data_IF_147092669442
#
_entry.id   IF_147092669442
#
_cell.length_a   1.000
_cell.length_b   1.000
_cell.length_c   1.000
_cell.angle_alpha   90.00
_cell.angle_beta   90.00
_cell.angle_gamma   90.00
#
_symmetry.space_group_name_H-M   'P 1'
#
loop_
_entity.id
_entity.type
_entity.pdbx_description
1 polymer ?
#
# COMPACT_ATOMS: atom_id res chain seq x y z
N UNK A 1 5.47 1.37 20.40
CA UNK A 1 6.60 0.47 20.87
C UNK A 1 6.84 -1.26 20.45
N UNK A 2 7.58 -1.24 20.33
CA UNK A 2 8.16 -2.59 19.59
C UNK A 2 7.98 -3.49 20.57
N UNK A 3 7.62 -4.27 20.91
CA UNK A 3 7.59 -5.66 21.88
C UNK A 3 8.61 -6.35 21.32
N UNK A 4 9.70 -6.30 22.42
CA UNK A 4 11.26 -7.52 21.70
C UNK A 4 10.63 -8.53 22.59
N UNK A 5 10.13 -8.83 23.37
CA UNK A 5 9.78 -9.75 24.57
C UNK A 5 8.95 -11.15 23.91
N UNK A 6 8.04 -10.59 23.84
CA UNK A 6 6.30 -11.29 23.08
C UNK A 6 5.98 -11.10 21.53
N UNK A 7 7.15 -11.16 20.64
CA UNK A 7 6.75 -10.99 19.07
C UNK A 7 5.74 -11.78 18.51
N UNK A 8 4.73 -11.32 17.88
CA UNK A 8 4.06 -12.07 17.51
C UNK A 8 5.20 -13.07 16.11
N UNK A 9 4.80 -14.11 16.47
CA UNK A 9 5.41 -15.24 14.84
C UNK A 9 5.19 -14.64 13.65
N UNK A 10 5.81 -14.23 13.06
CA UNK A 10 5.97 -13.90 11.59
C UNK A 10 5.87 -15.09 10.56
N UNK A 11 5.22 -15.28 9.39
CA UNK A 11 4.69 -15.69 8.52
C UNK A 11 4.65 -15.38 7.06
N UNK A 12 5.12 -15.72 5.85
CA UNK A 12 5.00 -15.74 4.71
C UNK A 12 4.53 -16.75 3.83
N UNK A 13 4.04 -16.45 3.07
CA UNK A 13 3.13 -17.39 2.07
C UNK A 13 4.31 -18.43 1.39
N UNK A 14 4.41 -19.37 1.17
CA UNK A 14 5.54 -20.34 0.31
C UNK A 14 4.91 -19.93 -0.54
N UNK A 15 6.22 -19.86 -1.42
CA UNK A 15 6.03 -19.65 -3.00
C UNK A 15 5.25 -18.35 -3.26
N UNK A 16 4.90 -17.38 -2.23
CA UNK A 16 4.71 -15.67 -2.88
C UNK A 16 3.44 -15.62 -2.39
N UNK A 17 2.60 -14.07 -2.34
CA UNK A 17 1.60 -14.50 -2.14
C UNK A 17 0.79 -14.19 -3.37
N UNK A 18 0.83 -15.02 -5.04
CA UNK A 18 0.75 -15.37 -5.73
C UNK A 18 0.11 -16.52 -5.62
N UNK A 19 0.61 -17.23 -4.68
CA UNK A 19 -0.23 -19.02 -4.35
C UNK A 19 -1.87 -18.48 -3.45
N UNK A 20 -1.79 -17.48 -2.62
CA UNK A 20 -2.69 -17.46 -2.13
C UNK A 20 -4.04 -16.73 -2.60
N UNK A 21 -3.58 -15.53 -4.13
CA UNK A 21 -4.15 -15.32 -4.99
C UNK A 21 -5.02 -16.22 -5.50
N UNK A 22 -4.01 -17.20 -6.31
CA UNK A 22 -4.24 -18.47 -7.05
C UNK A 22 -5.59 -19.29 -6.45
N UNK A 23 -5.30 -19.40 -5.41
CA UNK A 23 -6.42 -20.70 -4.59
C UNK A 23 -7.76 -19.19 -4.30
N UNK A 24 -7.40 -18.05 -3.87
CA UNK A 24 -9.08 -17.30 -3.45
C UNK A 24 -10.28 -16.56 -4.57
N UNK A 25 -9.08 -16.63 -5.68
CA UNK A 25 -9.87 -16.13 -6.63
C UNK A 25 -10.88 -17.06 -7.29
N UNK A 26 -10.54 -18.35 -7.80
CA UNK A 26 -11.16 -20.05 -7.92
C UNK A 26 -12.42 -19.88 -6.79
N UNK A 27 -12.13 -19.63 -5.91
CA UNK A 27 -13.03 -20.08 -4.68
C UNK A 27 -14.22 -19.05 -4.67
N UNK A 28 -13.88 -17.80 -4.77
CA UNK A 28 -14.60 -16.24 -4.74
C UNK A 28 -15.59 -16.77 -5.94
N UNK A 29 -14.91 -17.41 -7.30
CA UNK A 29 -16.04 -16.88 -8.61
C UNK A 29 -17.30 -18.23 -8.17
N UNK A 30 -16.82 -19.58 -8.01
CA UNK A 30 -17.52 -20.60 -7.53
C UNK A 30 -18.26 -20.26 -6.42
N UNK A 31 -17.90 -19.00 -5.66
CA UNK A 31 -19.27 -18.45 -4.51
C UNK A 31 -19.84 -17.91 -5.72
N UNK A 32 -19.71 -17.31 -6.72
CA UNK A 32 -21.21 -16.47 -7.58
C UNK A 32 -20.18 -15.36 -7.82
N UNK A 33 -19.49 -14.85 -7.04
CA UNK A 33 -17.90 -13.85 -7.33
C UNK A 33 -18.50 -13.17 -8.52
N UNK A 34 -17.74 -12.46 -9.58
CA UNK A 34 -17.32 -11.87 -10.30
C UNK A 34 -15.66 -10.98 -10.38
N UNK A 35 -14.94 -11.43 -10.98
CA UNK A 35 -13.62 -10.78 -11.05
C UNK A 35 -13.11 -10.64 -12.22
N UNK A 36 -13.05 -8.83 -12.39
CA UNK A 36 -12.50 -7.98 -13.58
C UNK A 36 -11.61 -7.45 -13.10
N UNK A 37 -10.70 -7.62 -13.98
CA UNK A 37 -9.03 -7.16 -15.05
C UNK A 37 -9.33 -6.24 -15.56
N UNK A 38 -7.98 -5.25 -15.26
CA UNK A 38 -8.06 -3.94 -16.74
C UNK A 38 -8.97 -3.29 -16.79
N UNK A 39 -9.72 -3.10 -15.80
CA UNK A 39 -11.45 -2.21 -15.85
C UNK A 39 -11.53 -1.49 -14.57
N UNK A 40 -10.49 0.09 -14.74
CA UNK A 40 -10.23 0.98 -13.84
C UNK A 40 -11.98 1.36 -13.63
N UNK A 41 -11.95 1.67 -12.53
CA UNK A 41 -13.21 2.68 -11.89
C UNK A 41 -12.77 4.12 -12.16
N UNK A 42 -13.88 4.73 -12.82
CA UNK A 42 -13.01 6.34 -13.00
C UNK A 42 -13.94 7.39 -12.23
N UNK A 43 -15.23 6.92 -11.75
CA UNK A 43 -16.28 6.78 -10.69
C UNK A 43 -16.90 6.71 -9.46
N UNK A 44 -17.10 7.19 -8.39
CA UNK A 44 -18.24 6.18 -7.70
C UNK A 44 -18.84 7.98 -7.46
N UNK A 45 -20.87 7.65 -7.35
CA UNK A 45 -21.75 8.44 -6.76
C UNK A 45 -22.64 7.37 -6.35
N UNK A 46 -22.78 7.99 -4.71
CA UNK A 46 -24.14 7.59 -4.83
C UNK A 46 -25.63 8.38 -5.21
N UNK A 47 -26.45 7.35 -5.28
CA UNK A 47 -27.87 7.99 -5.89
C UNK A 47 -28.78 6.92 -4.92
N UNK A 48 -29.55 7.97 -4.05
CA UNK A 48 -30.33 7.12 -3.10
C UNK A 48 -29.87 6.16 -1.97
N UNK A 49 -30.69 4.66 -2.38
CA UNK A 49 -29.57 3.57 -1.72
C UNK A 49 -28.85 2.55 -2.72
N UNK A 50 -28.47 3.32 -3.98
CA UNK A 50 -27.59 2.56 -4.69
C UNK A 50 -26.13 2.96 -4.91
N UNK A 51 -25.24 2.77 -5.53
CA UNK A 51 -24.38 2.91 -5.77
C UNK A 51 -23.62 3.10 -7.03
N UNK A 52 -23.22 3.73 -7.72
CA UNK A 52 -23.37 3.62 -9.56
C UNK A 52 -21.87 4.09 -9.70
N UNK A 53 -21.26 2.98 -10.46
CA UNK A 53 -19.86 3.23 -10.77
C UNK A 53 -19.58 3.53 -12.49
N UNK A 54 -19.03 4.17 -12.65
CA UNK A 54 -18.39 4.27 -14.04
C UNK A 54 -16.62 3.68 -13.81
N UNK A 55 -17.37 2.25 -15.34
CA UNK A 55 -15.51 1.70 -15.62
C UNK A 55 -15.54 2.28 -17.03
N UNK A 56 -14.26 2.28 -16.73
CA UNK A 56 -13.31 1.89 -18.34
C UNK A 56 -12.76 0.43 -18.26
N UNK A 57 -13.10 0.46 -19.71
CA UNK A 57 -12.46 -1.34 -20.08
C UNK A 57 -11.34 -1.32 -21.07
N UNK A 58 -10.16 -1.38 -20.46
CA UNK A 58 -8.93 -1.17 -21.11
C UNK A 58 -8.63 -2.14 -22.48
N UNK A 59 -9.14 -0.85 -23.94
CA UNK A 59 -8.64 -1.83 -24.84
C UNK A 59 -9.65 -1.01 -25.99
N UNK A 60 -10.41 -0.33 -25.21
CA UNK A 60 -11.35 0.73 -26.47
C UNK A 60 -11.47 1.50 -25.05
N UNK A 61 -10.37 2.73 -25.46
CA UNK A 61 -11.12 4.11 -24.81
C UNK A 61 -11.98 4.56 -24.37
N UNK A 62 -13.06 4.47 -25.86
CA UNK A 62 -14.60 4.94 -25.68
C UNK A 62 -15.12 4.05 -24.48
N UNK A 63 -15.01 2.19 -24.31
CA UNK A 63 -16.12 1.92 -23.95
C UNK A 63 -16.10 2.43 -22.30
N UNK A 64 -16.86 2.74 -22.07
CA UNK A 64 -17.31 3.21 -20.30
C UNK A 64 -18.62 2.79 -20.20
N UNK A 65 -18.85 1.96 -19.00
CA UNK A 65 -19.84 1.29 -18.83
C UNK A 65 -20.07 1.73 -17.13
N UNK A 66 -21.58 1.78 -17.12
CA UNK A 66 -22.28 2.38 -15.73
C UNK A 66 -22.79 0.80 -14.97
N UNK A 67 -22.16 0.73 -13.88
CA UNK A 67 -22.85 -0.30 -12.85
C UNK A 67 -23.32 0.67 -11.57
N UNK A 68 -24.43 -1.07 -11.09
CA UNK A 68 -25.45 -0.09 -10.19
C UNK A 68 -24.87 -1.43 -9.25
N UNK A 69 -24.86 -0.77 -7.67
CA UNK A 69 -24.43 -1.68 -6.65
C UNK A 69 -25.42 -1.46 -5.24
N UNK A 70 -25.24 -1.91 -4.72
CA UNK A 70 -25.90 -1.75 -3.20
C UNK A 70 -24.74 -1.05 -2.58
N UNK A 71 -23.82 -1.37 -2.58
CA UNK A 71 -22.37 -1.15 -1.85
C UNK A 71 -21.38 -1.09 -2.27
N UNK A 72 -19.69 -0.50 -2.33
CA UNK A 72 -19.20 -0.16 -2.25
C UNK A 72 -17.96 -0.28 -1.36
N UNK A 73 -16.60 -1.04 -1.55
CA UNK A 73 -15.61 -1.07 -0.57
C UNK A 73 -14.35 -0.60 -1.52
N UNK A 74 -13.79 0.19 -1.13
CA UNK A 74 -12.42 0.89 -1.84
C UNK A 74 -11.36 -0.04 -1.13
N UNK A 75 -11.09 -0.88 -1.63
CA UNK A 75 -10.01 -1.02 -1.45
C UNK A 75 -8.11 -0.47 -1.86
N UNK A 76 -8.51 0.47 -2.58
CA UNK A 76 -7.26 1.34 -3.01
C UNK A 76 -6.70 2.40 -1.89
N UNK A 77 -5.60 3.76 -2.28
CA UNK A 77 -5.41 4.33 -1.23
C UNK A 77 -6.18 5.31 -1.35
N UNK A 78 -6.25 5.98 0.31
CA UNK A 78 -7.92 7.23 0.00
C UNK A 78 -7.48 8.34 -0.45
N UNK A 79 -6.44 8.88 -1.19
CA UNK A 79 -6.64 9.88 -1.80
C UNK A 79 -6.81 9.28 -3.42
N UNK A 80 -6.56 8.37 -3.65
CA UNK A 80 -7.65 7.61 -5.35
C UNK A 80 -8.97 7.21 -4.78
N UNK A 81 -9.61 6.98 -3.25
CA UNK A 81 -10.80 6.88 -2.86
C UNK A 81 -11.87 7.98 -3.57
N UNK A 82 -11.00 9.15 -2.49
CA UNK A 82 -11.45 10.28 -2.59
C UNK A 82 -11.94 11.27 -3.69
N UNK A 83 -10.41 10.50 -4.77
CA UNK A 83 -10.68 11.16 -5.95
C UNK A 83 -11.66 10.92 -7.11
N UNK A 84 -11.98 9.56 -6.80
CA UNK A 84 -13.36 8.67 -7.67
C UNK A 84 -14.62 8.86 -6.97
N UNK A 85 -14.70 9.19 -5.78
CA UNK A 85 -15.69 9.46 -5.08
C UNK A 85 -16.33 10.64 -5.05
N UNK A 86 -17.28 11.21 -5.99
CA UNK A 86 -17.99 12.17 -6.80
C UNK A 86 -19.03 12.97 -5.77
N UNK A 87 -19.03 12.28 -5.10
CA UNK A 87 -20.35 12.80 -3.97
C UNK A 87 -19.99 12.85 -2.74
N UNK A 88 -18.65 12.98 -2.34
CA UNK A 88 -17.70 13.08 -0.88
C UNK A 88 -18.39 14.11 -0.19
N UNK A 89 -18.77 13.61 0.92
CA UNK A 89 -18.91 14.32 2.17
C UNK A 89 -18.03 15.14 2.55
N UNK A 90 -18.77 16.52 3.57
CA UNK A 90 -16.83 16.88 4.00
C UNK A 90 -16.48 16.25 5.43
N UNK A 91 -17.06 15.65 5.84
CA UNK A 91 -16.74 14.44 7.15
C UNK A 91 -15.63 13.49 5.94
N UNK A 92 -15.86 12.79 4.64
CA UNK A 92 -15.21 12.17 4.05
C UNK A 92 -14.17 12.84 3.59
N UNK A 93 -14.10 14.26 2.86
CA UNK A 93 -13.20 14.85 2.51
C UNK A 93 -12.19 15.23 3.62
N UNK A 94 -12.68 15.66 4.70
CA UNK A 94 -11.91 15.89 5.83
C UNK A 94 -11.00 14.11 6.23
N UNK A 95 -11.43 13.80 6.60
CA UNK A 95 -10.95 12.44 6.65
C UNK A 95 -9.82 11.75 6.25
N UNK A 96 -10.44 11.44 4.74
CA UNK A 96 -9.44 11.03 3.68
C UNK A 96 -8.49 11.70 3.14
N UNK A 97 -8.38 13.14 3.22
CA UNK A 97 -7.28 14.15 3.18
C UNK A 97 -6.50 13.88 3.89
N UNK A 98 -6.48 13.14 5.07
CA UNK A 98 -5.06 13.19 5.98
C UNK A 98 -4.31 12.12 5.82
N UNK A 99 -4.66 10.96 5.14
CA UNK A 99 -4.20 10.03 4.49
C UNK A 99 -3.04 10.18 3.22
N UNK A 100 -2.09 10.79 3.42
CA UNK A 100 -0.99 11.60 2.59
C UNK A 100 -0.34 9.93 2.10
N UNK A 101 0.13 10.19 1.10
CA UNK A 101 1.45 9.49 0.14
C UNK A 101 2.52 9.78 -0.18
N UNK A 102 3.79 9.56 -0.51
CA UNK A 102 5.05 9.84 -0.96
C UNK A 102 5.35 8.70 -2.05
N UNK A 103 5.75 9.28 -2.90
CA UNK A 103 6.17 8.60 -4.47
C UNK A 103 6.78 8.09 -3.94
N UNK A 104 7.40 6.71 -3.79
CA UNK A 104 8.66 5.58 -3.80
C UNK A 104 8.74 5.16 -4.99
N UNK A 105 10.54 4.99 -5.30
CA UNK A 105 11.04 3.85 -6.26
C UNK A 105 11.73 2.29 -5.90
N UNK A 106 10.84 1.55 -6.21
CA UNK A 106 11.12 0.44 -5.21
C UNK A 106 12.04 -0.79 -6.61
N UNK A 107 13.27 -1.03 -6.45
CA UNK A 107 14.01 -1.32 -7.63
C UNK A 107 14.05 -2.93 -6.97
N UNK A 108 13.86 -3.96 -7.35
CA UNK A 108 14.71 -5.46 -7.63
C UNK A 108 15.68 -5.85 -8.41
N UNK A 109 16.48 -6.01 -7.37
CA UNK A 109 17.97 -6.21 -7.86
C UNK A 109 18.77 -7.23 -7.40
N UNK A 110 19.98 -7.28 -7.94
CA UNK A 110 21.24 -8.24 -7.46
C UNK A 110 22.39 -7.84 -6.70
N UNK A 111 22.16 -6.31 -6.35
CA UNK A 111 23.49 -6.06 -6.15
C UNK A 111 23.69 -5.94 -4.91
N UNK A 112 24.69 -6.73 -4.19
CA UNK A 112 25.05 -6.87 -3.02
C UNK A 112 25.36 -6.02 -2.00
N UNK A 113 26.30 -4.92 -2.90
CA UNK A 113 26.87 -3.41 -2.21
C UNK A 113 25.77 -2.83 -1.13
N UNK A 114 24.71 -2.49 -1.30
CA UNK A 114 23.81 -1.89 -0.70
C UNK A 114 23.75 -2.53 0.77
N UNK A 115 24.24 -3.88 0.79
CA UNK A 115 24.02 -4.71 1.75
C UNK A 115 25.47 -4.12 3.32
N UNK A 116 25.43 -4.64 4.03
CA UNK A 116 26.65 -4.60 5.11
C UNK A 116 27.34 -5.56 4.68
N UNK A 117 28.93 -4.73 4.84
CA UNK A 117 30.42 -5.69 4.33
C UNK A 117 30.37 -7.37 4.72
N UNK A 118 29.76 -7.62 5.99
CA UNK A 118 29.61 -8.82 6.66
C UNK A 118 28.38 -9.36 6.40
N UNK A 119 28.22 -10.65 6.01
CA UNK A 119 27.29 -11.48 5.63
C UNK A 119 26.60 -11.89 6.63
N UNK A 120 27.49 -12.01 7.70
CA UNK A 120 26.93 -12.27 9.07
C UNK A 120 25.82 -11.30 9.65
N UNK A 121 25.65 -10.05 9.24
CA UNK A 121 25.06 -8.99 9.26
C UNK A 121 24.10 -8.50 8.69
N UNK A 122 23.77 -9.55 7.66
CA UNK A 122 22.62 -9.51 6.44
C UNK A 122 21.10 -10.09 7.38
N UNK A 123 20.41 -9.05 7.43
CA UNK A 123 19.30 -8.83 8.00
C UNK A 123 17.83 -9.28 7.07
N UNK A 124 16.84 -9.69 7.21
CA UNK A 124 15.77 -9.60 6.31
C UNK A 124 14.96 -7.95 5.76
N UNK A 125 16.03 -7.20 6.40
CA UNK A 125 15.70 -6.09 6.48
C UNK A 125 16.64 -5.36 6.91
N UNK A 126 17.33 -4.20 6.29
CA UNK A 126 18.90 -3.74 6.10
C UNK A 126 18.66 -1.79 5.57
N UNK A 127 19.07 -1.72 6.75
CA UNK A 127 18.84 -0.22 6.59
C UNK A 127 20.42 0.62 6.52
N UNK A 128 20.61 1.46 5.98
CA UNK A 128 21.71 2.29 5.36
C UNK A 128 21.65 3.98 5.24
N UNK A 129 22.41 4.37 6.40
CA UNK A 129 22.13 5.61 6.83
C UNK A 129 23.39 6.62 5.99
N UNK A 130 23.60 7.03 5.02
CA UNK A 130 24.47 7.63 4.57
C UNK A 130 24.79 8.67 5.17
N UNK A 131 26.33 8.32 5.75
CA UNK A 131 26.44 10.19 6.96
C UNK A 131 27.60 10.88 5.43
N UNK A 132 27.59 10.54 4.40
CA UNK A 132 28.14 11.09 3.61
C UNK A 132 27.81 12.78 3.34
N UNK A 133 26.30 13.22 3.64
CA UNK A 133 25.95 14.42 3.85
C UNK A 133 26.31 14.80 4.66
N UNK A 134 26.96 14.74 5.92
CA UNK A 134 26.93 15.42 7.16
C UNK A 134 28.27 15.78 7.75
N UNK A 135 29.43 15.10 6.39
CA UNK A 135 30.61 15.54 7.16
C UNK A 135 31.20 16.75 6.11
N UNK A 136 30.42 17.70 5.56
CA UNK A 136 30.98 18.74 4.95
C UNK A 136 30.58 19.93 5.62
N UNK A 137 30.74 19.73 6.77
CA UNK A 137 30.76 21.10 7.66
C UNK A 137 31.85 20.88 8.86
N UNK A 138 32.70 21.26 8.12
CA UNK A 138 34.08 21.40 9.01
C UNK A 138 34.51 22.90 8.93
N UNK A 139 33.65 23.53 8.86
CA UNK A 139 33.62 25.40 9.57
C UNK A 139 32.76 25.41 10.65
N UNK A 140 33.90 25.28 11.71
CA UNK A 140 33.45 25.83 13.38
C UNK A 140 32.65 26.64 13.55
N UNK A 141 32.82 27.87 12.82
CA UNK A 141 32.44 29.39 12.69
C UNK A 141 31.09 30.08 12.24
N UNK A 142 30.41 29.48 11.59
CA UNK A 142 29.00 29.80 11.52
C UNK A 142 27.41 29.07 12.16
N UNK A 143 26.77 29.95 12.75
CA UNK A 143 25.64 29.38 13.59
C UNK A 143 24.44 29.86 11.92
N UNK A 144 24.77 28.96 10.76
CA UNK A 144 23.92 29.17 9.77
C UNK A 144 22.73 28.10 10.10
N UNK A 145 21.65 28.04 10.57
CA UNK A 145 20.74 27.07 10.42
C UNK A 145 20.81 26.41 8.58
N UNK A 146 21.19 25.67 8.37
CA UNK A 146 21.58 24.84 6.83
C UNK A 146 20.21 23.95 7.14
N UNK A 147 19.00 24.25 6.90
CA UNK A 147 17.85 23.27 6.51
C UNK A 147 18.54 23.02 5.21
N UNK A 148 19.07 21.75 5.67
CA UNK A 148 19.26 20.50 4.09
C UNK A 148 18.70 19.40 4.88
N UNK A 149 17.78 18.91 3.71
CA UNK A 149 16.69 17.93 4.07
C UNK A 149 17.35 16.32 4.97
N UNK A 150 16.62 16.46 5.55
CA UNK A 150 17.44 15.07 6.20
C UNK A 150 17.93 13.71 5.16
N UNK A 151 18.33 13.20 5.58
CA UNK A 151 19.48 11.89 4.30
C UNK A 151 17.84 11.19 4.01
N UNK A 152 17.50 10.92 3.44
CA UNK A 152 16.52 9.74 3.24
C UNK A 152 17.09 8.64 3.78
N UNK A 153 16.97 7.66 4.89
CA UNK A 153 17.44 6.56 5.33
C UNK A 153 17.12 5.55 3.51
N UNK A 154 18.10 4.88 3.59
CA UNK A 154 17.85 3.85 2.14
C UNK A 154 17.46 2.18 2.98
N UNK A 155 16.36 2.05 2.73
CA UNK A 155 16.05 0.60 3.20
C UNK A 155 15.79 -0.91 1.75
N UNK A 156 16.82 -1.52 2.19
CA UNK A 156 16.75 -2.72 1.47
C UNK A 156 16.40 -4.16 2.24
N UNK A 157 15.29 -4.76 1.32
CA UNK A 157 14.75 -6.13 1.91
C UNK A 157 15.40 -7.34 1.42
N UNK A 158 15.95 -7.88 2.19
CA UNK A 158 16.70 -9.41 1.63
C UNK A 158 15.48 -10.01 1.03
N UNK A 159 15.05 -10.54 -0.30
CA UNK A 159 13.96 -10.91 -0.21
C UNK A 159 14.59 -12.78 0.02
N UNK A 160 15.70 -12.91 -0.28
CA UNK A 160 15.99 -14.41 0.25
C UNK A 160 15.73 -15.27 1.62
N UNK A 161 16.35 -14.10 2.71
CA UNK A 161 16.05 -14.04 3.93
C UNK A 161 14.76 -14.17 4.29
N UNK A 162 14.31 -13.33 4.00
CA UNK A 162 12.79 -12.64 3.89
C UNK A 162 11.78 -13.90 3.83
N UNK A 163 12.09 -14.73 2.30
CA UNK A 163 11.14 -15.33 1.78
C UNK A 163 11.58 -17.05 2.51
N UNK A 164 12.76 -17.38 2.45
CA UNK A 164 13.70 -18.37 2.64
C UNK A 164 13.58 -18.65 1.46
N UNK A 165 13.73 -18.03 0.23
CA UNK A 165 14.28 -18.70 -0.94
C UNK A 165 16.00 -19.21 -1.27
N UNK A 166 15.95 -20.43 -1.48
CA UNK A 166 16.92 -21.46 -1.89
C UNK A 166 17.12 -21.00 -3.75
N UNK A 167 17.94 -19.59 -3.67
CA UNK A 167 18.29 -19.33 -5.52
C UNK A 167 19.73 -19.14 -4.83
N UNK A 168 20.49 -19.39 -5.88
CA UNK A 168 22.10 -19.07 -5.97
C UNK A 168 22.07 -17.09 -5.96
N UNK A 169 20.79 -16.76 -6.54
CA UNK A 169 21.62 -15.08 -6.30
C UNK A 169 21.06 -14.95 -5.29
N UNK A 170 21.16 -13.71 -5.26
CA UNK A 170 20.47 -12.61 -3.67
C UNK A 170 19.43 -11.86 -4.87
N UNK A 171 18.19 -11.73 -4.10
CA UNK A 171 17.24 -10.87 -4.53
C UNK A 171 17.23 -10.03 -3.69
N UNK A 172 16.99 -8.41 -3.87
CA UNK A 172 16.99 -7.86 -3.29
C UNK A 172 16.22 -6.44 -3.65
N UNK A 173 15.15 -5.82 -2.85
CA UNK A 173 14.26 -4.85 -2.80
C UNK A 173 14.87 -3.72 -2.01
N UNK A 174 15.36 -2.87 -3.09
CA UNK A 174 15.76 -1.07 -2.44
C UNK A 174 14.77 -0.09 -2.47
N UNK A 175 14.88 0.79 -1.76
CA UNK A 175 14.15 1.50 -1.70
C UNK A 175 14.49 3.05 -2.28
N UNK A 176 14.40 4.23 -2.79
CA UNK A 176 14.83 5.47 -3.33
C UNK A 176 16.09 5.38 -3.23
N UNK A 177 17.40 4.63 -3.97
CA UNK A 177 18.43 4.39 -3.86
C UNK A 177 18.61 4.02 -5.18
N UNK A 178 20.07 4.62 -5.68
CA UNK A 178 20.74 3.75 -6.83
C UNK A 178 21.65 2.83 -6.46
N UNK A 179 21.21 1.68 -7.33
CA UNK A 179 22.14 0.38 -7.77
C UNK A 179 22.55 0.03 -8.87
N UNK A 180 23.51 -0.70 -8.83
CA UNK A 180 24.17 -1.03 -10.16
C UNK A 180 23.22 -1.33 -11.32
N UNK A 181 22.89 -0.45 -12.36
CA UNK A 181 22.16 -0.99 -13.64
C UNK A 181 22.21 -2.39 -14.47
N UNK A 182 23.18 -2.94 -14.49
CA UNK A 182 23.18 -4.11 -14.78
C UNK A 182 22.74 -5.12 -14.09
N UNK A 183 22.41 -5.15 -12.58
CA UNK A 183 21.89 -5.65 -11.96
C UNK A 183 20.86 -5.46 -11.48
N UNK A 184 19.66 -4.34 -12.51
CA UNK A 184 18.56 -4.17 -12.15
C UNK A 184 17.52 -5.33 -12.54
N UNK A 185 16.59 -6.00 -12.07
CA UNK A 185 15.34 -6.88 -12.47
C UNK A 185 14.27 -6.08 -12.94
N UNK A 186 13.67 -5.36 -12.05
CA UNK A 186 13.00 -4.10 -12.17
C UNK A 186 12.79 -3.25 -11.62
N UNK A 187 12.74 -2.17 -12.28
CA UNK A 187 11.89 -1.02 -10.91
C UNK A 187 10.78 -0.58 -10.64
N UNK A 188 9.29 -0.40 -9.90
CA UNK A 188 8.66 0.16 -9.51
C UNK A 188 8.40 1.20 -8.61
N UNK A 189 7.67 2.23 -9.58
CA UNK A 189 7.20 3.68 -9.18
C UNK A 189 6.58 3.36 -8.41
N UNK A 190 5.40 3.55 -6.89
CA UNK A 190 4.54 3.24 -6.12
C UNK A 190 4.64 4.54 -4.73
N UNK A 191 3.38 4.61 -4.57
CA UNK A 191 2.89 5.50 -3.24
C UNK A 191 3.25 4.87 -2.21
N UNK A 192 3.82 5.78 -0.80
CA UNK A 192 3.36 4.44 0.44
C UNK A 192 3.30 5.64 1.01
N UNK A 193 1.81 5.43 2.30
CA UNK A 193 1.21 6.18 2.94
C UNK A 193 2.22 6.83 4.02
N UNK A 194 2.34 7.98 4.05
CA UNK A 194 3.25 9.02 5.60
C UNK A 194 2.43 8.50 6.72
N UNK A 195 2.68 8.67 7.53
CA UNK A 195 2.44 8.26 9.21
C UNK A 195 2.78 9.25 9.70
N UNK A 196 1.78 9.98 10.16
CA UNK A 196 1.74 11.43 10.93
C UNK A 196 1.04 11.07 12.35
N UNK A 197 0.88 12.07 13.28
CA UNK A 197 -0.25 12.15 13.50
C UNK A 197 -1.35 12.86 13.00
N UNK A 198 -1.97 13.26 11.90
CA UNK A 198 -3.10 13.51 11.68
C UNK A 198 -3.84 12.49 10.76
N UNK A 199 -2.98 11.53 10.37
CA UNK A 199 -2.83 10.34 9.54
C UNK A 199 -3.73 9.35 11.03
N UNK A 200 -3.06 8.79 12.35
CA UNK A 200 -3.36 8.40 13.14
C UNK A 200 -4.85 9.04 13.79
N UNK A 201 -4.74 10.28 13.97
CA UNK A 201 -6.11 11.11 14.71
C UNK A 201 -7.52 10.57 13.42
N UNK A 202 -7.04 10.91 11.86
CA UNK A 202 -7.93 10.72 11.29
C UNK A 202 -8.38 8.95 10.89
N UNK A 203 -7.56 7.89 11.37
CA UNK A 203 -7.62 6.50 11.78
C UNK A 203 -8.74 6.48 13.09
N UNK A 204 -9.18 6.86 13.76
CA UNK A 204 -10.15 6.84 14.67
C UNK A 204 -11.49 7.10 14.36
N UNK A 205 -11.40 8.32 13.00
CA UNK A 205 -12.86 8.43 12.84
C UNK A 205 -13.40 7.51 11.65
N UNK A 206 -12.79 6.28 11.38
CA UNK A 206 -12.98 5.45 10.31
C UNK A 206 -14.66 5.61 10.39
N UNK A 207 -15.28 4.93 11.75
CA UNK A 207 -16.80 4.76 11.54
C UNK A 207 -17.26 5.65 10.96
N UNK A 208 -17.05 7.31 11.11
CA UNK A 208 -17.64 8.12 10.87
C UNK A 208 -18.32 8.42 9.42
N UNK A 209 -17.12 7.49 8.28
CA UNK A 209 -17.07 7.87 6.75
C UNK A 209 -17.50 6.40 6.34
N UNK A 210 -17.75 4.85 7.04
CA UNK A 210 -17.78 3.44 6.50
C UNK A 210 -18.78 3.23 7.52
N UNK A 211 -19.91 2.79 6.72
CA UNK A 211 -21.23 1.56 6.97
C UNK A 211 -22.02 1.61 6.33
N UNK A 212 -22.69 0.96 5.97
CA UNK A 212 -24.50 0.25 5.15
C UNK A 212 -25.02 1.97 5.43
N UNK A 213 -25.29 2.51 6.34
CA UNK A 213 -26.19 4.01 5.88
C UNK A 213 -25.10 4.58 4.87
N UNK A 214 -24.28 4.55 4.20
CA UNK A 214 -23.66 5.69 3.75
C UNK A 214 -23.22 4.74 2.40
N UNK A 215 -23.60 3.42 2.45
CA UNK A 215 -23.43 2.59 1.56
C UNK A 215 -21.81 2.17 0.54
N UNK A 216 -20.99 2.84 1.44
CA UNK A 216 -19.36 3.05 1.43
C UNK A 216 -18.34 2.21 2.29
N UNK A 217 -17.70 1.91 1.96
CA UNK A 217 -16.73 1.50 3.27
C UNK A 217 -14.98 1.26 2.24
N UNK A 218 -14.21 1.45 3.69
CA UNK A 218 -12.74 1.53 3.37
C UNK A 218 -12.06 0.48 3.94
N UNK A 219 -11.62 -0.15 2.95
CA UNK A 219 -10.59 -1.47 3.77
C UNK A 219 -9.20 -1.29 4.05
N UNK A 220 -8.58 -0.20 3.51
CA UNK A 220 -6.84 0.08 2.94
C UNK A 220 -6.92 1.09 4.01
N UNK A 221 -5.97 1.11 4.64
CA UNK A 221 -5.50 1.88 5.73
C UNK A 221 -5.58 3.05 6.73
N UNK A 222 -6.99 2.92 6.06
CA UNK A 222 -8.07 3.77 6.92
C UNK A 222 -8.33 3.27 8.04
N UNK A 223 -8.36 1.92 8.01
CA UNK A 223 -9.03 1.73 9.66
C UNK A 223 -7.65 0.78 10.54
N UNK A 224 -7.90 1.20 12.21
CA UNK A 224 -7.31 1.32 13.31
C UNK A 224 -6.21 0.14 13.33
N UNK A 225 -6.15 -0.60 12.55
CA UNK A 225 -5.05 -2.27 12.64
C UNK A 225 -4.61 -2.82 11.12
N UNK A 226 -4.08 -2.37 10.59
CA UNK A 226 -3.03 -2.32 10.11
C UNK A 226 -3.32 -3.82 9.07
N UNK A 227 -3.43 -3.57 7.56
CA UNK A 227 -3.06 -4.42 6.50
C UNK A 227 -4.23 -6.07 6.07
N UNK A 228 -4.67 -6.56 7.23
CA UNK A 228 -5.32 -7.65 7.21
C UNK A 228 -6.37 -8.03 7.83
N UNK A 229 -7.19 -7.57 9.21
CA UNK A 229 -8.07 -7.80 9.53
C UNK A 229 -9.40 -6.89 9.18
N UNK A 230 -9.40 -5.86 8.39
CA UNK A 230 -9.80 -4.77 8.16
C UNK A 230 -10.80 -5.46 7.02
N UNK A 231 -9.88 -5.88 5.91
CA UNK A 231 -10.33 -6.64 4.58
C UNK A 231 -11.14 -7.40 5.11
N UNK A 232 -10.74 -8.27 6.13
CA UNK A 232 -11.52 -9.20 6.13
C UNK A 232 -12.95 -8.80 7.18
N UNK A 233 -12.74 -7.98 7.90
CA UNK A 233 -13.82 -7.26 8.37
C UNK A 233 -14.87 -6.78 7.36
N UNK A 234 -14.23 -5.82 7.10
CA UNK A 234 -15.49 -5.34 5.93
C UNK A 234 -16.06 -6.31 4.91
N UNK A 235 -14.87 -7.46 4.32
CA UNK A 235 -15.67 -8.34 3.64
C UNK A 235 -16.75 -9.10 4.56
N UNK A 236 -16.70 -9.54 5.56
CA UNK A 236 -17.43 -9.95 7.05
C UNK A 236 -18.74 -9.52 7.00
N UNK A 237 -18.75 -8.12 7.44
CA UNK A 237 -20.20 -7.35 6.86
C UNK A 237 -20.75 -7.12 5.80
N UNK A 238 -20.19 -7.24 4.74
CA UNK A 238 -20.97 -7.44 3.55
C UNK A 238 -21.38 -8.14 2.72
N UNK A 239 -20.76 -9.32 2.96
CA UNK A 239 -21.06 -10.67 2.34
C UNK A 239 -22.59 -10.81 2.52
N UNK A 240 -22.86 -10.57 3.55
CA UNK A 240 -24.43 -10.97 4.34
C UNK A 240 -25.46 -10.31 3.84
N UNK A 241 -24.91 -9.33 2.65
CA UNK A 241 -26.47 -8.37 2.08
C UNK A 241 -26.45 -8.02 0.41
N UNK A 242 -25.47 -8.26 -0.30
CA UNK A 242 -25.04 -7.33 -1.12
C UNK A 242 -24.15 -8.04 -2.28
N UNK A 243 -24.40 -7.44 -3.46
CA UNK A 243 -22.96 -7.55 -4.60
C UNK A 243 -21.66 -6.15 -4.40
N UNK A 244 -20.85 -6.73 -3.85
CA UNK A 244 -19.63 -6.00 -4.09
C UNK A 244 -18.53 -6.04 -4.78
N UNK A 245 -17.93 -4.75 -5.23
CA UNK A 245 -16.85 -4.66 -5.90
C UNK A 245 -16.29 -4.05 -5.18
N UNK A 246 -14.57 -4.62 -5.42
CA UNK A 246 -13.61 -4.46 -4.99
C UNK A 246 -12.87 -3.12 -5.46
N UNK A 247 -12.35 -2.25 -5.54
CA UNK A 247 -11.72 -1.25 -6.02
C UNK A 247 -10.05 -1.25 -5.94
#
# INVERSE_FOLDING_TARGET
MLDVVNRPQWFTIKGGSKQYVNKLIPRFIKAGGKVRVNSPVQSVTRDGEKVLLTVQNKGNANNIENLVFDEVVFACHADTALKILTDASTTETEVLSHFRFTENTAILHTDTSVLPKKPLAWASWNYLIDRKTSDNVTDKNQASVNTQAPAKPVLTYHMNILQRLTKKHNYLVTLNHEVDDQQIVKSIDYSHPVFDLKMIEAQTKWSSISGTGLHTHFAEHIGLMAFMKMAYAAVYVCVRRSVMIWI
#
